data_IF_691011038551
#
_entry.id   IF_691011038551
#
_cell.length_a   1.000
_cell.length_b   1.000
_cell.length_c   1.000
_cell.angle_alpha   90.00
_cell.angle_beta   90.00
_cell.angle_gamma   90.00
#
_symmetry.space_group_name_H-M   'P 1'
#
loop_
_entity.id
_entity.type
_entity.pdbx_description
1 polymer ?
#
# COMPACT_ATOMS: atom_id res chain seq x y z
N UNK A 1 -11.79 -8.39 11.64
CA UNK A 1 -12.41 -7.03 11.96
C UNK A 1 -11.31 -5.94 11.08
N UNK A 2 -12.01 -5.32 10.46
CA UNK A 2 -11.42 -4.15 10.14
C UNK A 2 -10.26 -3.15 10.82
N UNK A 3 -10.86 -3.14 11.85
CA UNK A 3 -10.17 -2.61 13.10
C UNK A 3 -8.35 -3.35 13.12
N UNK A 4 -8.22 -4.27 13.15
CA UNK A 4 -7.22 -5.37 13.30
C UNK A 4 -6.29 -5.19 12.08
N UNK A 5 -6.82 -5.23 11.10
CA UNK A 5 -6.31 -5.12 9.52
C UNK A 5 -6.04 -3.82 9.55
N UNK A 6 -6.36 -2.74 10.26
CA UNK A 6 -5.66 -1.07 10.10
C UNK A 6 -4.80 -1.10 10.80
N UNK A 7 -4.71 -1.54 11.88
CA UNK A 7 -3.49 -1.48 12.80
C UNK A 7 -2.36 -2.10 12.35
N UNK A 8 -2.57 -3.34 12.22
CA UNK A 8 -1.52 -4.44 11.25
C UNK A 8 -0.97 -4.12 10.28
N UNK A 9 -2.29 -3.17 9.31
CA UNK A 9 -1.58 -2.05 7.84
C UNK A 9 -0.31 -1.02 8.59
N UNK A 10 -0.96 -0.01 9.49
CA UNK A 10 -0.05 1.06 10.14
C UNK A 10 0.64 0.62 10.36
N UNK A 11 0.72 -0.66 11.45
CA UNK A 11 1.99 -0.59 12.09
C UNK A 11 3.09 -1.88 11.07
N UNK A 12 2.90 -2.39 10.21
CA UNK A 12 3.48 -2.57 9.01
C UNK A 12 4.21 -1.28 7.96
N UNK A 13 3.35 -0.47 7.78
CA UNK A 13 3.73 0.69 6.95
C UNK A 13 5.10 1.74 7.79
N UNK A 14 4.52 2.36 9.07
CA UNK A 14 5.29 2.11 10.06
C UNK A 14 7.00 1.54 10.17
N UNK A 15 6.79 0.65 10.37
CA UNK A 15 8.29 -0.47 10.14
C UNK A 15 9.04 0.03 8.83
N UNK A 16 8.24 -0.01 7.81
CA UNK A 16 8.62 0.56 6.76
C UNK A 16 9.89 1.57 6.85
N UNK A 17 8.76 2.71 7.03
CA UNK A 17 9.15 3.94 7.24
C UNK A 17 10.34 4.44 8.24
N UNK A 18 10.14 3.46 9.25
CA UNK A 18 11.10 4.14 10.55
C UNK A 18 12.06 2.99 10.58
N UNK A 19 12.53 2.12 9.78
CA UNK A 19 13.61 0.71 10.28
C UNK A 19 13.76 0.14 8.88
N UNK A 20 12.70 -0.33 8.43
CA UNK A 20 12.98 -1.69 7.34
C UNK A 20 13.68 -1.03 5.90
N UNK A 21 12.64 0.11 5.67
CA UNK A 21 13.39 0.95 4.12
C UNK A 21 13.11 2.45 4.33
N UNK A 22 13.58 3.25 5.00
CA UNK A 22 13.56 4.65 5.21
C UNK A 22 13.68 5.43 4.04
N UNK A 23 14.86 4.95 3.57
CA UNK A 23 14.84 5.91 1.77
C UNK A 23 13.93 5.55 0.94
N UNK A 24 13.70 3.71 0.84
CA UNK A 24 12.05 3.84 -0.69
C UNK A 24 11.27 4.58 -0.03
N UNK A 25 10.87 4.58 1.10
CA UNK A 25 9.67 5.28 1.36
C UNK A 25 9.80 6.96 1.05
N UNK A 26 10.98 7.20 1.68
CA UNK A 26 11.26 8.92 1.81
C UNK A 26 10.80 8.89 0.22
N UNK A 27 11.70 8.14 -0.66
CA UNK A 27 11.44 8.50 -2.19
C UNK A 27 10.05 8.69 -2.88
N UNK A 28 9.32 7.36 -2.21
CA UNK A 28 7.68 7.65 -2.59
C UNK A 28 7.04 8.97 -2.04
N UNK A 29 7.10 9.46 -1.11
CA UNK A 29 6.92 10.49 -0.43
C UNK A 29 7.46 11.46 -1.25
N UNK A 30 8.53 12.05 -1.36
CA UNK A 30 8.69 12.96 -2.68
C UNK A 30 8.63 13.01 -3.73
N UNK A 31 8.52 12.05 -4.44
CA UNK A 31 8.16 11.48 -5.96
C UNK A 31 6.46 11.41 -6.26
N UNK A 32 5.89 10.58 -5.78
CA UNK A 32 4.63 10.01 -5.88
C UNK A 32 3.36 11.80 -5.35
N UNK A 33 3.03 11.80 -6.63
CA UNK A 33 2.04 13.30 -6.52
C UNK A 33 0.44 12.80 -6.07
N UNK A 34 -0.46 13.37 -5.88
CA UNK A 34 -2.02 13.15 -6.24
C UNK A 34 -2.50 13.05 -7.69
N UNK A 35 -3.57 12.78 -8.16
CA UNK A 35 -3.66 12.48 -9.52
C UNK A 35 -2.90 11.68 -10.21
N UNK A 36 -1.57 10.82 -9.86
CA UNK A 36 -0.84 10.35 -10.27
C UNK A 36 -1.27 8.44 -10.86
N UNK A 37 -0.94 7.78 -11.26
CA UNK A 37 -0.96 6.51 -11.48
C UNK A 37 0.45 5.78 -11.09
N UNK A 38 -0.01 4.74 -10.32
CA UNK A 38 1.01 3.97 -9.65
C UNK A 38 1.01 2.53 -10.12
N UNK A 39 1.98 2.01 -10.54
CA UNK A 39 2.28 0.18 -10.48
C UNK A 39 2.92 0.03 -9.35
N UNK A 40 2.38 -0.87 -8.63
CA UNK A 40 3.32 -1.19 -7.19
C UNK A 40 3.34 -3.03 -7.48
N UNK A 41 4.53 -3.41 -7.79
CA UNK A 41 4.79 -4.79 -8.55
C UNK A 41 5.56 -5.39 -6.91
N UNK A 42 4.86 -6.79 -6.91
CA UNK A 42 5.51 -7.47 -5.53
C UNK A 42 4.41 -6.80 -4.18
N UNK A 43 3.39 -6.59 -4.07
CA UNK A 43 2.78 -5.35 -3.13
C UNK A 43 2.78 -6.40 -2.04
N UNK A 44 3.06 -7.82 -1.81
CA UNK A 44 3.42 -8.33 -0.46
C UNK A 44 1.88 -8.36 0.38
N UNK A 45 2.51 -8.00 1.42
CA UNK A 45 1.02 -7.53 2.42
C UNK A 45 0.95 -5.83 2.88
N UNK A 46 1.10 -5.59 1.64
CA UNK A 46 0.66 -3.75 1.05
C UNK A 46 1.43 -3.08 2.06
N UNK A 47 2.40 -2.98 2.25
CA UNK A 47 3.10 -2.03 3.25
C UNK A 47 3.42 -1.08 2.12
N UNK A 48 3.44 -1.10 1.29
CA UNK A 48 4.06 0.26 0.54
C UNK A 48 2.98 0.76 -0.02
N UNK A 49 2.00 -0.22 -0.66
CA UNK A 49 0.85 0.00 -1.15
C UNK A 49 -0.07 1.45 -0.14
N UNK A 50 0.00 0.94 0.99
CA UNK A 50 -0.46 1.89 1.98
C UNK A 50 0.14 3.07 1.73
N UNK A 51 1.63 3.68 1.24
CA UNK A 51 1.80 5.02 1.05
C UNK A 51 1.19 5.40 -0.56
N UNK A 52 0.79 4.95 -1.41
CA UNK A 52 0.64 4.55 -2.81
C UNK A 52 -0.34 5.27 -2.78
N UNK A 53 -1.47 4.27 -1.87
CA UNK A 53 -2.63 4.90 -2.10
C UNK A 53 -3.17 6.22 -1.14
N UNK A 54 -2.29 6.73 -0.48
CA UNK A 54 -2.82 7.67 0.02
C UNK A 54 -1.98 9.10 -0.25
N UNK A 55 -0.90 8.33 -1.37
CA UNK A 55 0.18 9.77 -1.94
C UNK A 55 -1.10 10.19 -3.36
N UNK A 56 -1.91 9.21 -4.00
CA UNK A 56 -2.08 9.33 -5.01
C UNK A 56 -3.20 9.64 -4.75
N UNK A 57 -3.87 9.67 -3.74
CA UNK A 57 -5.81 10.00 -3.11
C UNK A 57 -6.45 9.83 -4.10
N UNK A 58 -7.67 10.24 -3.97
CA UNK A 58 -8.86 10.16 -4.68
C UNK A 58 -8.96 10.24 -6.56
N UNK A 59 -8.32 11.20 -6.56
CA UNK A 59 -8.06 11.49 -8.54
C UNK A 59 -7.03 10.54 -9.36
N UNK A 60 -6.34 9.78 -8.64
CA UNK A 60 -5.13 9.23 -8.52
C UNK A 60 -5.49 6.96 -8.78
N UNK A 61 -4.60 6.43 -8.92
CA UNK A 61 -4.93 4.64 -9.32
C UNK A 61 -3.69 4.38 -9.13
N UNK A 62 -3.97 2.96 -8.10
CA UNK A 62 -3.04 2.21 -8.18
C UNK A 62 -2.90 0.62 -8.51
N UNK A 63 -2.56 0.58 -8.95
CA UNK A 63 -2.25 -1.04 -9.77
C UNK A 63 -1.60 -2.17 -9.17
N UNK A 64 -1.67 -2.83 -7.84
CA UNK A 64 -0.79 -3.33 -7.38
C UNK A 64 -0.85 -5.18 -7.89
N UNK A 65 0.14 -5.45 -8.08
CA UNK A 65 0.72 -7.09 -8.63
C UNK A 65 1.67 -7.83 -7.42
N UNK A 66 1.10 -8.96 -7.07
CA UNK A 66 1.19 -10.00 -6.16
C UNK A 66 1.32 -11.73 -7.00
N UNK A 67 2.20 -12.24 -7.72
CA UNK A 67 1.98 -13.33 -7.99
C UNK A 67 1.75 -14.71 -7.25
N UNK A 68 1.85 -14.50 -5.42
CA UNK A 68 2.12 -15.49 -4.79
C UNK A 68 0.66 -15.23 -4.36
N UNK A 69 0.03 -16.55 -4.77
CA UNK A 69 -1.96 -16.62 -4.51
C UNK A 69 -2.70 -16.01 -2.94
N UNK A 70 -2.10 -16.66 -1.87
CA UNK A 70 -2.15 -16.33 -0.47
C UNK A 70 -1.68 -14.76 0.01
N UNK A 71 -0.90 -14.12 -0.74
CA UNK A 71 -0.62 -12.71 -0.65
C UNK A 71 -1.35 -12.45 -1.04
N UNK A 72 -1.60 -12.26 -3.00
CA UNK A 72 -2.94 -11.41 -3.68
C UNK A 72 -4.20 -11.86 -3.04
N UNK A 73 -4.48 -12.97 -1.99
CA UNK A 73 -5.84 -12.65 -1.53
C UNK A 73 -5.71 -12.30 -0.26
N UNK A 74 -4.55 -12.24 0.13
CA UNK A 74 -4.54 -11.39 1.60
C UNK A 74 -4.78 -9.78 1.09
N UNK A 75 -4.01 -9.28 0.34
CA UNK A 75 -4.48 -7.87 -0.37
C UNK A 75 -5.58 -8.00 -0.83
N UNK A 76 -6.54 -8.64 -1.84
CA UNK A 76 -7.62 -8.73 -2.38
C UNK A 76 -8.84 -8.45 -1.12
N UNK A 77 -8.53 -9.04 -0.23
CA UNK A 77 -8.84 -8.95 1.25
C UNK A 77 -9.23 -7.54 2.18
N UNK A 78 -7.66 -7.22 1.94
CA UNK A 78 -7.94 -5.60 2.38
C UNK A 78 -8.63 -4.83 1.27
N UNK A 79 -8.51 -4.45 -0.41
CA UNK A 79 -9.07 -3.94 -1.20
C UNK A 79 -10.82 -4.12 -0.24
N UNK A 80 -10.86 -5.53 -0.17
CA UNK A 80 -12.63 -5.16 -0.22
C UNK A 80 -13.18 -4.56 1.07
N UNK A 81 -12.29 -4.63 2.09
CA UNK A 81 -12.38 -4.14 3.84
C UNK A 81 -12.32 -2.95 3.94
N UNK A 82 -11.11 -2.14 3.02
CA UNK A 82 -11.03 -1.17 3.40
C UNK A 82 -11.88 -0.15 1.09
N UNK A 83 -12.29 -0.38 1.07
CA UNK A 83 -12.88 -0.01 -0.05
C UNK A 83 -12.08 0.81 -0.78
N UNK A 84 -10.56 -0.27 -0.95
CA UNK A 84 -9.31 0.79 -2.24
C UNK A 84 -9.97 0.53 -3.46
N UNK A 85 -10.31 1.50 -4.43
CA UNK A 85 -10.15 1.91 -5.87
C UNK A 85 -8.59 1.94 -6.07
N UNK A 86 -8.48 0.77 -6.39
CA UNK A 86 -6.89 0.12 -7.21
C UNK A 86 -7.79 -1.30 -7.58
#
# INVERSE_FOLDING_TARGET
MKLIEQLKLSYRASKYKNKNDKGGIAYILSSVKAGQTVLDIGAHKAGYLYFFLKQVGAAGKVFAFEPQSSLYNYVSKLKMLFDWKM
#
